data_IF_120031439034
#
_entry.id   IF_120031439034
#
_cell.length_a   1.000
_cell.length_b   1.000
_cell.length_c   1.000
_cell.angle_alpha   90.00
_cell.angle_beta   90.00
_cell.angle_gamma   90.00
#
_symmetry.space_group_name_H-M   'P 1'
#
loop_
_entity.id
_entity.type
_entity.pdbx_description
1 polymer ?
#
# COMPACT_ATOMS: atom_id res chain seq x y z
N UNK A 1 10.11 -48.69 3.35
CA UNK A 1 8.79 -47.39 3.58
C UNK A 1 9.20 -46.91 4.25
N UNK A 2 9.83 -45.33 4.16
CA UNK A 2 9.94 -44.28 4.64
C UNK A 2 9.82 -42.82 3.74
N UNK A 3 8.58 -42.61 3.52
CA UNK A 3 7.36 -41.75 2.57
C UNK A 3 8.69 -40.50 2.44
N UNK A 4 9.25 -40.18 1.05
CA UNK A 4 9.18 -38.56 0.63
C UNK A 4 8.31 -37.92 0.73
N UNK A 5 8.23 -37.04 2.17
CA UNK A 5 7.44 -36.05 1.86
C UNK A 5 8.09 -34.78 1.03
N UNK A 6 7.48 -34.60 0.36
CA UNK A 6 7.47 -33.58 -1.47
C UNK A 6 8.23 -32.27 -0.79
N UNK A 7 8.99 -32.11 -1.19
CA UNK A 7 9.59 -30.51 -1.26
C UNK A 7 8.89 -29.57 -2.66
N UNK A 8 8.01 -28.80 -1.73
CA UNK A 8 7.53 -27.49 -2.49
C UNK A 8 8.45 -27.26 -4.04
N UNK A 9 8.02 -26.47 -5.13
CA UNK A 9 8.70 -25.56 -6.35
C UNK A 9 9.77 -25.22 -5.67
N UNK A 10 10.94 -25.38 -5.47
CA UNK A 10 12.24 -24.81 -4.88
C UNK A 10 12.45 -23.50 -6.14
N UNK A 11 12.79 -22.09 -6.12
CA UNK A 11 13.02 -21.05 -7.19
C UNK A 11 14.41 -21.09 -7.28
N UNK A 12 15.17 -21.14 -6.11
CA UNK A 12 16.71 -21.14 -5.88
C UNK A 12 17.37 -22.07 -6.07
N UNK A 13 18.52 -22.17 -7.41
CA UNK A 13 19.42 -23.58 -7.51
C UNK A 13 20.33 -24.20 -5.99
N UNK A 14 20.15 -25.56 -5.97
CA UNK A 14 20.91 -25.84 -4.62
C UNK A 14 21.88 -25.25 -4.75
N UNK A 15 22.41 -24.96 -5.49
CA UNK A 15 24.22 -24.19 -5.33
C UNK A 15 24.14 -22.56 -5.49
N UNK A 16 23.70 -22.06 -5.22
CA UNK A 16 23.79 -20.54 -4.92
C UNK A 16 24.47 -19.54 -3.61
N UNK A 17 25.04 -19.12 -4.08
CA UNK A 17 25.78 -18.61 -3.07
C UNK A 17 25.35 -17.49 -2.22
N UNK A 18 24.83 -16.49 -3.28
CA UNK A 18 24.37 -15.11 -2.56
C UNK A 18 22.66 -14.77 -3.96
N UNK A 19 21.58 -14.45 -3.35
CA UNK A 19 20.91 -13.63 -4.05
C UNK A 19 21.31 -11.99 -4.09
N UNK A 20 20.55 -11.79 -5.08
CA UNK A 20 21.35 -10.26 -5.75
C UNK A 20 19.89 -10.00 -6.36
N UNK A 21 19.64 -8.23 -5.43
CA UNK A 21 18.24 -7.94 -5.17
C UNK A 21 18.19 -6.55 -5.70
N UNK A 22 17.34 -6.44 -6.61
CA UNK A 22 17.57 -4.18 -6.43
C UNK A 22 16.71 -3.77 -5.74
N UNK A 23 16.92 -2.49 -6.11
CA UNK A 23 15.95 -1.41 -4.74
C UNK A 23 14.16 -2.13 -5.19
N UNK A 24 14.22 -2.10 -6.10
CA UNK A 24 12.44 -2.39 -6.53
C UNK A 24 12.22 -3.41 -5.17
N UNK A 25 12.57 -4.51 -5.31
CA UNK A 25 12.24 -5.79 -4.35
C UNK A 25 12.31 -5.24 -2.56
N UNK A 26 12.83 -4.12 -2.51
CA UNK A 26 12.90 -3.05 -0.79
C UNK A 26 11.52 -2.36 -0.90
N UNK A 27 11.27 -2.31 -2.06
CA UNK A 27 9.88 -1.10 -2.50
C UNK A 27 8.26 -2.11 -2.70
N UNK A 28 8.79 -3.14 -2.67
CA UNK A 28 7.93 -4.38 -2.86
C UNK A 28 7.45 -5.13 -1.50
N UNK A 29 8.70 -4.97 -0.72
CA UNK A 29 8.38 -5.45 0.79
C UNK A 29 8.97 -7.32 0.47
N UNK A 30 9.46 -7.55 -0.44
CA UNK A 30 10.44 -8.92 -0.28
C UNK A 30 9.47 -9.97 -1.33
N UNK A 31 10.27 -10.55 -2.07
CA UNK A 31 9.82 -11.72 -2.99
C UNK A 31 9.93 -12.81 -2.08
N UNK A 32 9.40 -14.13 -2.69
CA UNK A 32 8.86 -15.25 -1.67
C UNK A 32 10.74 -16.08 -2.26
N UNK A 33 11.46 -15.81 -3.29
CA UNK A 33 12.61 -15.83 -3.70
C UNK A 33 13.84 -15.09 -2.15
N UNK A 34 13.22 -13.87 -1.90
CA UNK A 34 13.86 -13.76 -0.66
C UNK A 34 13.34 -14.47 0.69
N UNK A 35 12.13 -14.74 0.94
CA UNK A 35 12.18 -15.46 2.24
C UNK A 35 12.73 -17.04 2.15
N UNK A 36 12.63 -17.22 0.88
CA UNK A 36 13.55 -18.74 1.09
C UNK A 36 15.21 -18.87 0.77
N UNK A 37 15.91 -17.40 0.11
CA UNK A 37 17.32 -17.32 0.70
C UNK A 37 17.39 -17.15 2.15
N UNK A 38 16.46 -16.52 2.62
CA UNK A 38 16.73 -16.18 3.96
C UNK A 38 16.29 -17.47 4.81
N UNK A 39 15.26 -18.15 4.61
CA UNK A 39 15.47 -19.19 5.43
C UNK A 39 16.59 -20.44 5.19
N UNK A 40 17.12 -20.58 4.06
CA UNK A 40 17.83 -21.50 3.84
C UNK A 40 19.53 -20.91 3.89
N UNK A 41 19.64 -19.06 4.96
CA UNK A 41 21.05 -19.12 4.80
C UNK A 41 21.79 -18.35 3.97
N UNK A 42 20.98 -18.20 2.74
CA UNK A 42 21.77 -17.86 1.46
C UNK A 42 21.86 -16.13 1.66
N UNK A 43 23.21 -15.61 1.66
CA UNK A 43 23.35 -14.20 1.50
C UNK A 43 22.97 -13.45 0.55
N UNK A 44 22.32 -11.99 1.27
CA UNK A 44 21.37 -11.66 0.22
C UNK A 44 22.07 -9.97 0.09
N UNK A 45 22.45 -9.67 -1.30
CA UNK A 45 23.06 -8.71 -1.82
C UNK A 45 22.50 -7.94 -2.52
N UNK A 46 23.27 -6.07 -2.35
CA UNK A 46 22.28 -5.35 -3.52
C UNK A 46 23.06 -5.81 -4.86
N UNK A 47 22.62 -4.71 -5.47
CA UNK A 47 23.02 -4.81 -7.22
C UNK A 47 24.37 -4.33 -7.01
N UNK A 48 24.65 -3.41 -6.42
CA UNK A 48 25.77 -2.59 -6.54
C UNK A 48 27.04 -3.41 -5.70
N UNK A 49 26.89 -4.78 -5.23
CA UNK A 49 27.55 -5.88 -5.36
C UNK A 49 28.34 -6.57 -6.34
N UNK A 50 27.30 -6.59 -7.81
CA UNK A 50 27.55 -7.41 -8.23
C UNK A 50 28.55 -6.01 -9.56
N UNK A 51 27.79 -4.94 -9.75
CA UNK A 51 28.35 -3.56 -10.13
C UNK A 51 29.98 -3.51 -10.05
N UNK A 52 30.57 -3.45 -8.58
CA UNK A 52 31.51 -3.32 -7.91
C UNK A 52 32.32 -4.39 -7.90
N UNK A 53 32.06 -5.59 -7.62
CA UNK A 53 32.61 -6.75 -8.16
C UNK A 53 33.06 -7.05 -9.61
N UNK A 54 32.06 -6.44 -10.12
CA UNK A 54 32.11 -6.67 -12.16
C UNK A 54 33.64 -5.35 -12.07
N UNK A 55 33.45 -4.50 -11.66
CA UNK A 55 34.15 -3.43 -12.09
C UNK A 55 35.91 -3.51 -11.46
N UNK A 56 35.81 -4.34 -10.39
CA UNK A 56 37.17 -4.51 -9.54
C UNK A 56 37.60 -5.68 -9.77
N UNK A 57 37.34 -6.82 -10.70
CA UNK A 57 37.74 -8.02 -11.38
C UNK A 57 37.77 -9.19 -10.03
N UNK A 58 37.07 -9.02 -8.66
CA UNK A 58 37.20 -9.31 -7.21
C UNK A 58 35.86 -9.67 -7.08
N UNK A 59 35.22 -10.50 -5.90
CA UNK A 59 34.32 -10.86 -5.36
C UNK A 59 34.65 -9.82 -4.09
N UNK A 60 33.57 -8.80 -4.04
CA UNK A 60 33.79 -7.88 -2.96
C UNK A 60 33.10 -8.35 -1.62
N UNK A 61 33.59 -7.95 -0.51
CA UNK A 61 32.93 -8.60 0.66
C UNK A 61 31.57 -8.38 1.03
N UNK A 62 30.37 -9.59 1.12
CA UNK A 62 29.20 -9.50 1.03
C UNK A 62 28.65 -8.54 2.49
N UNK A 63 29.36 -7.89 3.57
CA UNK A 63 28.87 -7.39 4.42
C UNK A 63 28.76 -6.05 4.67
N UNK A 64 29.51 -5.33 3.05
CA UNK A 64 29.49 -4.16 2.93
C UNK A 64 28.29 -3.86 1.57
N UNK A 65 27.65 -4.93 1.31
CA UNK A 65 25.97 -4.99 0.37
C UNK A 65 25.13 -5.70 1.00
N UNK A 66 25.14 -6.20 2.01
CA UNK A 66 24.23 -7.05 2.63
C UNK A 66 23.20 -6.12 2.96
N UNK A 67 21.58 -6.96 1.95
CA UNK A 67 20.62 -6.24 2.74
C UNK A 67 19.70 -6.67 4.03
N UNK A 68 20.32 -8.16 4.15
CA UNK A 68 19.58 -8.19 5.72
C UNK A 68 20.55 -8.26 7.03
N UNK A 69 21.17 -7.72 7.00
CA UNK A 69 21.69 -7.01 8.15
C UNK A 69 21.09 -5.62 8.59
N UNK A 70 20.48 -5.24 8.00
CA UNK A 70 18.96 -3.85 8.10
C UNK A 70 17.88 -4.34 8.38
N UNK A 71 17.42 -6.09 8.21
CA UNK A 71 16.27 -6.52 8.13
C UNK A 71 16.50 -8.10 9.33
N UNK A 72 17.68 -8.23 9.55
CA UNK A 72 17.94 -9.47 10.65
C UNK A 72 18.29 -8.97 11.39
N UNK A 73 17.32 -8.79 12.79
CA UNK A 73 17.75 -9.12 14.05
C UNK A 73 17.07 -10.43 14.90
N UNK A 74 17.73 -11.16 13.99
CA UNK A 74 17.74 -12.73 14.95
C UNK A 74 18.47 -12.46 16.78
N UNK A 75 17.17 -12.24 17.33
CA UNK A 75 17.73 -12.48 18.76
C UNK A 75 18.60 -12.24 20.03
N UNK A 76 19.14 -11.44 19.19
CA UNK A 76 20.48 -10.72 20.62
C UNK A 76 20.50 -9.46 19.72
N UNK A 77 20.02 -8.64 20.47
CA UNK A 77 20.06 -6.59 20.42
C UNK A 77 21.82 -6.51 20.65
N UNK A 78 22.19 -5.42 19.44
CA UNK A 78 23.40 -4.74 19.65
C UNK A 78 23.06 -3.97 21.32
N UNK A 79 24.12 -4.00 22.23
CA UNK A 79 24.05 -3.43 23.41
C UNK A 79 23.86 -1.66 23.44
N UNK A 80 22.63 -1.10 23.98
CA UNK A 80 22.13 0.45 23.68
C UNK A 80 23.30 1.32 23.49
N UNK A 81 24.89 0.92 23.60
CA UNK A 81 25.76 1.75 23.99
C UNK A 81 26.58 1.67 23.00
N UNK A 82 25.76 1.71 21.45
CA UNK A 82 26.95 0.58 20.73
C UNK A 82 26.25 1.29 19.15
N UNK A 83 25.00 1.78 19.37
CA UNK A 83 24.58 2.23 18.01
C UNK A 83 24.89 3.47 17.46
N UNK A 84 25.49 3.64 16.75
CA UNK A 84 25.73 5.14 15.69
C UNK A 84 24.57 5.55 15.46
N UNK A 85 24.00 6.93 15.88
CA UNK A 85 23.02 7.66 15.79
C UNK A 85 23.20 8.35 14.27
N UNK A 86 23.37 8.08 13.27
CA UNK A 86 23.35 9.14 12.38
C UNK A 86 21.60 8.75 12.04
N UNK A 87 21.11 10.10 11.53
CA UNK A 87 20.01 10.39 11.03
C UNK A 87 19.21 9.47 10.05
N UNK A 88 20.36 9.25 9.40
CA UNK A 88 20.11 8.89 7.59
C UNK A 88 19.33 7.30 7.89
N UNK A 89 19.43 6.58 9.06
CA UNK A 89 19.05 5.05 9.14
C UNK A 89 18.18 5.59 9.74
N UNK A 90 18.02 6.32 10.80
CA UNK A 90 16.59 6.93 11.55
C UNK A 90 15.42 6.87 10.40
N UNK A 91 15.60 7.65 9.57
CA UNK A 91 14.62 8.31 8.29
C UNK A 91 14.06 7.31 7.76
N UNK A 92 14.93 5.85 7.42
CA UNK A 92 14.78 5.04 6.48
C UNK A 92 13.99 3.61 7.37
N UNK A 93 13.80 4.15 7.94
CA UNK A 93 13.23 2.96 9.41
C UNK A 93 12.11 3.83 10.04
N UNK A 94 11.81 5.34 10.15
CA UNK A 94 10.67 5.52 10.65
C UNK A 94 9.80 5.89 9.09
N UNK A 95 9.56 5.57 8.31
CA UNK A 95 9.05 5.87 7.16
C UNK A 95 7.52 5.56 7.51
N UNK A 96 6.39 6.45 7.79
CA UNK A 96 5.37 6.70 8.37
C UNK A 96 4.56 7.22 7.38
N UNK A 97 4.14 5.76 6.33
CA UNK A 97 2.94 6.02 5.33
C UNK A 97 1.82 6.33 5.40
N UNK A 98 1.29 7.98 6.22
CA UNK A 98 0.27 8.90 6.21
C UNK A 98 -0.69 8.28 4.77
N UNK A 99 -1.81 7.35 5.32
CA UNK A 99 -2.79 7.11 3.72
C UNK A 99 -3.68 8.01 4.91
N UNK A 100 -4.04 9.12 3.61
CA UNK A 100 -5.38 10.09 4.22
C UNK A 100 -6.56 9.62 3.21
N UNK A 101 -7.36 9.08 4.08
CA UNK A 101 -9.23 9.06 3.77
C UNK A 101 -9.63 10.03 2.64
N UNK A 102 -11.15 10.60 2.35
CA UNK A 102 -11.41 11.38 1.78
C UNK A 102 -11.13 12.41 1.95
N UNK A 103 -10.13 13.54 2.50
CA UNK A 103 -9.85 14.45 2.72
C UNK A 103 -8.56 14.52 2.52
N UNK A 104 -7.95 13.61 2.51
CA UNK A 104 -6.47 13.68 1.87
C UNK A 104 -6.35 13.86 0.44
N UNK A 105 -5.04 14.87 0.48
CA UNK A 105 -4.49 15.08 -1.30
C UNK A 105 -3.65 13.70 -1.32
N UNK A 106 -4.00 13.16 -2.31
CA UNK A 106 -3.38 11.75 -3.40
C UNK A 106 -1.94 12.40 -3.56
N UNK A 107 -0.91 11.53 -2.88
CA UNK A 107 0.38 11.21 -2.42
C UNK A 107 1.08 12.24 -3.64
N UNK A 108 0.79 11.49 -5.02
CA UNK A 108 1.58 11.59 -6.73
C UNK A 108 1.23 12.94 -7.39
N UNK A 109 -0.01 13.68 -6.50
CA UNK A 109 0.12 15.22 -7.17
C UNK A 109 0.91 16.09 -6.45
N UNK A 110 1.58 15.72 -5.36
CA UNK A 110 2.45 16.56 -4.33
C UNK A 110 2.13 17.52 -4.07
N UNK A 111 0.95 17.79 -3.93
CA UNK A 111 0.37 19.43 -3.66
C UNK A 111 0.03 19.13 -1.79
N UNK A 112 0.06 17.97 -1.40
CA UNK A 112 -0.39 17.88 0.24
C UNK A 112 1.12 18.88 1.15
N UNK A 113 1.62 18.78 0.66
CA UNK A 113 2.97 19.52 1.27
C UNK A 113 2.97 21.01 1.00
N UNK A 114 2.75 20.98 0.23
CA UNK A 114 1.85 22.68 -0.22
C UNK A 114 1.10 23.35 0.42
N UNK A 115 0.55 22.39 1.75
CA UNK A 115 -0.98 23.05 2.27
C UNK A 115 -1.94 22.97 1.34
N UNK A 116 -1.73 21.74 -0.01
CA UNK A 116 -3.39 21.40 -0.38
C UNK A 116 -4.45 20.62 0.27
N UNK A 117 -5.58 21.10 0.10
CA UNK A 117 -6.94 20.51 0.63
C UNK A 117 -7.79 20.57 -0.06
N UNK A 118 -8.74 19.35 0.00
CA UNK A 118 -9.56 18.54 -1.13
C UNK A 118 -10.45 19.99 -1.11
N UNK A 119 -11.30 20.22 -2.42
CA UNK A 119 -12.26 21.38 -2.72
C UNK A 119 -13.66 20.82 -2.31
N UNK A 120 -13.88 21.88 -0.95
CA UNK A 120 -15.31 21.28 -0.59
C UNK A 120 -16.60 22.96 -0.64
N UNK A 121 -17.56 22.02 -1.76
CA UNK A 121 -18.71 23.69 -1.87
C UNK A 121 -20.28 23.16 -1.41
N UNK A 122 -20.88 23.75 -0.50
CA UNK A 122 -22.25 23.28 -0.23
C UNK A 122 -22.22 22.10 0.76
N UNK A 123 -21.73 22.13 1.57
CA UNK A 123 -21.16 20.64 2.22
C UNK A 123 -21.20 19.05 1.39
N UNK A 124 -20.29 19.50 -0.10
CA UNK A 124 -20.14 18.43 -0.74
C UNK A 124 -18.56 18.20 -0.68
N UNK A 125 -17.53 17.28 -0.19
CA UNK A 125 -16.44 17.63 -0.36
C UNK A 125 -16.01 16.73 -1.83
N UNK A 126 -15.88 17.73 -2.50
CA UNK A 126 -15.31 17.05 -4.15
C UNK A 126 -14.35 15.97 -4.07
N UNK A 127 -14.35 14.68 -3.97
CA UNK A 127 -13.08 13.95 -4.39
C UNK A 127 -13.58 12.36 -4.65
N UNK A 128 -13.19 11.69 -5.62
CA UNK A 128 -13.64 10.12 -6.23
C UNK A 128 -12.19 9.76 -6.02
N UNK A 129 -12.15 8.04 -5.69
CA UNK A 129 -11.25 6.97 -5.74
C UNK A 129 -12.47 5.96 -6.38
N UNK A 130 -11.88 5.17 -7.11
CA UNK A 130 -12.76 4.56 -8.31
C UNK A 130 -11.95 3.67 -8.32
N UNK A 131 -12.49 2.26 -7.99
CA UNK A 131 -12.10 1.05 -9.12
C UNK A 131 -12.39 0.27 -10.40
N UNK A 132 -11.97 -0.39 -11.06
CA UNK A 132 -12.62 -1.36 -11.97
C UNK A 132 -11.87 -2.84 -12.17
N UNK A 133 -12.32 -3.38 -11.62
CA UNK A 133 -12.23 -4.72 -11.74
C UNK A 133 -13.04 -5.86 -12.69
N UNK A 134 -11.74 -6.41 -13.66
CA UNK A 134 -12.85 -7.75 -14.68
C UNK A 134 -12.08 -8.42 -14.85
N UNK A 135 -12.60 -9.86 -13.82
CA UNK A 135 -11.47 -11.10 -13.79
C UNK A 135 -11.11 -11.68 -15.51
N UNK A 136 -12.48 -11.57 -16.42
CA UNK A 136 -11.97 -12.37 -17.51
C UNK A 136 -11.76 -11.56 -18.57
N UNK A 137 -11.12 -10.17 -18.83
CA UNK A 137 -9.97 -9.71 -18.87
C UNK A 137 -8.96 -9.00 -18.53
N UNK A 138 -8.53 -9.49 -17.41
CA UNK A 138 -7.36 -8.86 -16.22
C UNK A 138 -7.38 -7.89 -16.27
N UNK A 139 -8.58 -6.72 -16.45
CA UNK A 139 -8.44 -5.80 -15.86
C UNK A 139 -8.49 -5.41 -14.31
N UNK A 140 -8.12 -4.67 -14.10
CA UNK A 140 -7.49 -4.06 -12.71
C UNK A 140 -7.11 -2.98 -12.70
N UNK A 141 -7.95 -1.78 -12.42
CA UNK A 141 -7.76 -0.13 -12.85
C UNK A 141 -8.27 0.74 -11.89
N UNK A 142 -7.63 1.60 -11.38
CA UNK A 142 -8.05 2.35 -10.81
C UNK A 142 -7.87 3.78 -11.20
N UNK A 143 -8.87 5.16 -10.53
CA UNK A 143 -8.95 6.15 -10.94
C UNK A 143 -9.14 6.74 -9.39
N UNK A 144 -8.48 8.36 -9.18
CA UNK A 144 -8.33 8.82 -8.38
C UNK A 144 -9.05 10.54 -8.68
N UNK A 145 -9.31 11.01 -8.68
CA UNK A 145 -9.81 12.60 -8.80
C UNK A 145 -10.17 13.42 -8.09
N UNK A 146 -9.07 14.43 -7.95
CA UNK A 146 -9.34 15.64 -6.79
C UNK A 146 -8.80 17.27 -7.41
N UNK A 147 -10.09 18.28 -7.09
CA UNK A 147 -9.95 19.42 -7.23
C UNK A 147 -9.51 19.51 -5.26
N UNK A 148 -8.46 20.36 -6.00
CA UNK A 148 -7.28 20.50 -4.41
C UNK A 148 -7.25 21.96 -4.49
N UNK A 149 -7.44 22.79 -3.29
CA UNK A 149 -6.92 24.21 -3.69
C UNK A 149 -5.86 23.92 -2.56
N UNK A 150 -5.05 24.70 -3.51
CA UNK A 150 -3.65 25.03 -2.72
C UNK A 150 -3.76 26.78 -2.17
N UNK A 151 -3.16 27.03 -1.54
CA UNK A 151 -2.79 28.52 -0.28
C UNK A 151 -1.91 28.93 -1.59
N UNK A 152 -2.32 30.07 -2.22
CA UNK A 152 -1.47 31.20 -3.08
C UNK A 152 -1.92 30.53 -4.33
N UNK A 153 -1.85 29.50 -4.96
CA UNK A 153 -1.94 28.79 -6.51
C UNK A 153 -3.38 28.46 -6.89
N UNK A 154 -4.37 28.41 -5.80
CA UNK A 154 -5.74 28.49 -6.22
C UNK A 154 -5.80 27.01 -6.24
N UNK A 155 -7.01 26.62 -7.38
CA UNK A 155 -7.82 25.59 -7.49
C UNK A 155 -6.53 24.81 -8.71
N UNK A 156 -6.57 23.34 -8.26
CA UNK A 156 -6.13 22.29 -9.31
C UNK A 156 -6.94 21.18 -9.54
N UNK A 157 -6.97 20.79 -10.42
CA UNK A 157 -7.61 19.41 -10.93
C UNK A 157 -6.67 18.34 -11.05
N UNK A 158 -6.23 17.37 -10.21
CA UNK A 158 -6.18 16.41 -10.40
C UNK A 158 -6.66 14.86 -11.09
N UNK A 159 -6.30 14.20 -11.69
CA UNK A 159 -6.76 13.26 -12.54
C UNK A 159 -5.53 12.12 -12.33
N UNK A 160 -5.79 11.06 -12.52
CA UNK A 160 -5.21 9.52 -12.67
C UNK A 160 -6.07 8.38 -12.28
N UNK A 161 -5.50 7.75 -13.70
CA UNK A 161 -6.60 6.58 -13.75
C UNK A 161 -5.21 5.65 -14.77
N UNK A 162 -4.94 4.76 -14.23
CA UNK A 162 -3.91 3.37 -13.67
C UNK A 162 -4.25 2.14 -13.47
N UNK A 163 -3.23 1.02 -13.81
CA UNK A 163 -3.45 -0.11 -13.77
C UNK A 163 -2.72 -0.62 -12.19
N UNK A 164 -3.63 -1.47 -10.77
CA UNK A 164 -3.01 -2.04 -9.86
C UNK A 164 -1.61 -2.83 -10.12
N UNK A 165 -0.91 -2.54 -9.57
CA UNK A 165 0.68 -2.74 -9.73
C UNK A 165 1.52 -1.71 -10.78
N UNK A 166 1.38 -0.12 -11.21
CA UNK A 166 1.85 0.76 -11.59
C UNK A 166 2.06 0.13 -13.49
N UNK A 167 1.11 1.12 -13.87
CA UNK A 167 1.44 0.48 -15.52
C UNK A 167 2.06 1.84 -15.89
N UNK A 168 3.30 1.83 -16.79
CA UNK A 168 4.18 2.73 -17.64
C UNK A 168 2.84 3.45 -18.65
N UNK A 169 1.95 3.38 -18.85
CA UNK A 169 1.08 4.20 -19.42
C UNK A 169 -0.02 4.69 -18.77
N UNK A 170 -0.06 4.85 -17.20
CA UNK A 170 -0.85 5.68 -16.99
C UNK A 170 -1.21 6.47 -17.05
N UNK A 171 -2.45 7.39 -17.32
CA UNK A 171 -3.30 8.30 -17.44
C UNK A 171 -2.88 9.48 -16.17
N UNK A 172 -2.21 10.45 -16.09
CA UNK A 172 -1.70 11.15 -15.00
C UNK A 172 -1.88 12.84 -15.65
N UNK A 173 -2.85 13.28 -14.96
CA UNK A 173 -2.84 15.10 -14.97
C UNK A 173 -3.45 15.71 -13.63
N UNK A 174 -2.38 16.95 -14.05
CA UNK A 174 -1.98 17.94 -13.03
C UNK A 174 -2.62 19.38 -13.77
N UNK A 175 -4.26 20.15 -13.20
CA UNK A 175 -4.07 21.29 -13.99
C UNK A 175 -4.89 22.23 -13.00
N UNK A 176 -3.77 23.48 -13.09
CA UNK A 176 -4.71 24.20 -12.58
C UNK A 176 -5.77 25.08 -13.31
N UNK A 177 -7.02 26.08 -12.39
CA UNK A 177 -8.21 26.18 -12.56
C UNK A 177 -8.04 27.87 -12.35
N UNK A 178 -8.31 28.97 -12.97
CA UNK A 178 -8.76 29.90 -13.13
C UNK A 178 -10.16 30.03 -12.56
N UNK A 179 -11.30 29.60 -13.08
CA UNK A 179 -12.62 29.29 -13.08
C UNK A 179 -13.03 28.09 -11.85
N UNK A 180 -13.40 28.41 -10.44
CA UNK A 180 -13.92 27.13 -9.83
C UNK A 180 -14.97 26.32 -10.45
N UNK A 181 -15.96 26.89 -10.99
CA UNK A 181 -17.07 26.73 -11.72
C UNK A 181 -16.65 25.59 -12.76
N UNK A 182 -15.71 25.95 -13.75
CA UNK A 182 -15.58 24.88 -14.69
C UNK A 182 -14.71 24.16 -14.34
N UNK A 183 -13.73 23.95 -13.03
CA UNK A 183 -13.39 22.95 -12.29
C UNK A 183 -13.99 21.45 -12.23
N UNK A 184 -14.98 22.55 -11.43
CA UNK A 184 -16.41 21.66 -11.08
C UNK A 184 -17.27 21.04 -11.69
N UNK A 185 -17.57 21.31 -12.82
CA UNK A 185 -17.94 20.76 -14.38
C UNK A 185 -17.08 19.64 -14.82
N UNK A 186 -15.81 20.00 -14.48
CA UNK A 186 -15.34 19.03 -15.34
C UNK A 186 -14.67 17.79 -14.68
N UNK A 187 -14.96 18.49 -13.66
CA UNK A 187 -14.95 16.83 -12.09
C UNK A 187 -15.93 16.10 -12.46
N UNK A 188 -17.22 16.81 -12.26
CA UNK A 188 -18.35 15.92 -12.50
C UNK A 188 -18.86 15.27 -13.81
N UNK A 189 -18.22 15.92 -15.29
CA UNK A 189 -18.30 15.18 -16.10
C UNK A 189 -17.74 14.20 -16.20
N UNK A 190 -15.91 13.87 -15.85
CA UNK A 190 -15.05 13.22 -15.85
C UNK A 190 -15.70 11.60 -14.64
N UNK A 191 -16.58 12.22 -13.94
CA UNK A 191 -16.69 11.26 -12.73
C UNK A 191 -18.39 10.55 -13.81
N UNK A 192 -18.89 10.75 -14.01
CA UNK A 192 -19.72 10.71 -15.13
C UNK A 192 -19.47 10.09 -16.44
N UNK A 193 -18.53 10.44 -16.80
CA UNK A 193 -17.73 9.52 -18.18
C UNK A 193 -17.50 8.10 -17.60
N UNK A 194 -16.38 8.18 -16.38
CA UNK A 194 -15.92 6.73 -15.88
C UNK A 194 -16.95 5.82 -14.84
N UNK A 195 -17.93 6.52 -14.28
CA UNK A 195 -19.16 5.97 -13.74
C UNK A 195 -20.22 5.15 -14.36
N UNK A 196 -21.10 6.68 -15.23
CA UNK A 196 -22.36 6.43 -16.06
C UNK A 196 -22.98 6.91 -14.83
N UNK A 197 -22.34 7.78 -13.84
CA UNK A 197 -23.94 7.90 -12.45
C UNK A 197 -23.39 9.64 -12.35
N UNK A 198 -24.64 10.54 -11.75
CA UNK A 198 -24.24 12.27 -11.15
C UNK A 198 -23.57 11.57 -9.62
N UNK A 199 -22.30 12.54 -9.81
CA UNK A 199 -21.34 12.97 -8.62
C UNK A 199 -22.79 13.73 -7.40
N UNK A 200 -22.93 14.53 -7.10
CA UNK A 200 -23.73 14.82 -6.16
C UNK A 200 -25.02 13.66 -5.38
N UNK A 201 -25.62 12.93 -5.91
CA UNK A 201 -26.37 11.43 -5.31
C UNK A 201 -25.48 10.67 -4.84
N UNK A 202 -24.66 9.92 -5.47
CA UNK A 202 -23.65 9.56 -4.87
C UNK A 202 -22.83 10.16 -3.39
N UNK A 203 -22.33 11.13 -3.81
CA UNK A 203 -21.97 11.65 -2.31
C UNK A 203 -22.50 11.88 -1.24
N UNK A 204 -24.02 12.46 -1.27
CA UNK A 204 -24.54 12.75 -0.51
C UNK A 204 -25.84 11.45 0.27
N UNK A 205 -26.18 11.00 -0.92
CA UNK A 205 -26.75 9.70 -0.36
C UNK A 205 -26.26 8.46 -0.74
N UNK A 206 -25.09 8.12 -1.17
CA UNK A 206 -24.78 6.95 -1.88
C UNK A 206 -25.46 6.01 -2.92
N UNK A 207 -26.36 7.47 -3.59
CA UNK A 207 -26.93 6.48 -4.72
C UNK A 207 -26.43 6.50 -6.26
N UNK A 208 -26.10 4.69 -5.94
CA UNK A 208 -25.29 4.79 -7.06
C UNK A 208 -25.87 3.38 -8.20
N UNK A 209 -25.33 3.66 -9.41
CA UNK A 209 -26.14 2.13 -10.07
C UNK A 209 -25.03 1.54 -10.72
N UNK A 210 -24.36 0.69 -10.54
CA UNK A 210 -23.21 -0.20 -10.80
C UNK A 210 -23.19 -0.47 -12.39
N UNK A 211 -22.38 0.01 -13.58
CA UNK A 211 -23.06 -0.35 -14.89
C UNK A 211 -21.80 -1.18 -15.44
N UNK A 212 -21.54 -2.26 -16.47
CA UNK A 212 -21.14 -2.98 -16.62
C UNK A 212 -19.81 -2.15 -17.35
N UNK A 213 -18.39 -2.50 -17.09
CA UNK A 213 -17.44 -2.03 -17.48
C UNK A 213 -16.81 -0.58 -17.21
N UNK A 214 -17.53 -0.19 -15.96
CA UNK A 214 -17.65 1.20 -15.77
C UNK A 214 -16.81 1.11 -14.51
N UNK A 215 -16.18 2.63 -13.67
CA UNK A 215 -15.72 2.37 -12.59
C UNK A 215 -16.70 2.57 -11.10
N UNK A 216 -16.71 1.68 -9.87
CA UNK A 216 -17.05 1.73 -8.98
C UNK A 216 -16.37 3.03 -7.96
N UNK A 217 -16.58 3.97 -7.48
CA UNK A 217 -16.63 4.78 -6.40
C UNK A 217 -16.53 3.99 -5.17
N UNK A 218 -15.30 4.21 -4.34
CA UNK A 218 -15.04 3.95 -3.51
C UNK A 218 -14.96 4.87 -2.06
N UNK A 219 -15.54 4.54 -1.14
CA UNK A 219 -16.57 5.32 -0.08
C UNK A 219 -15.36 5.18 0.94
N UNK A 220 -14.64 6.13 1.17
CA UNK A 220 -13.61 6.36 2.05
C UNK A 220 -13.51 6.92 3.16
N UNK A 221 -13.56 6.46 4.52
CA UNK A 221 -13.73 7.71 5.60
C UNK A 221 -13.07 9.02 5.48
N UNK A 222 -13.25 9.61 6.50
CA UNK A 222 -12.62 11.31 7.01
C UNK A 222 -11.23 10.89 7.39
N UNK A 223 -10.99 9.88 8.25
CA UNK A 223 -9.36 10.04 8.93
C UNK A 223 -8.50 9.95 8.51
N UNK A 224 -7.06 9.60 9.06
CA UNK A 224 -6.06 9.06 8.73
C UNK A 224 -5.47 7.98 9.05
N UNK A 225 -4.85 7.29 8.11
CA UNK A 225 -4.62 5.83 8.60
C UNK A 225 -2.78 5.91 8.64
N UNK A 226 -2.27 5.96 9.37
CA UNK A 226 -1.12 5.71 9.52
C UNK A 226 -0.26 4.45 9.62
N UNK A 227 0.54 4.16 8.61
CA UNK A 227 1.18 3.03 8.36
C UNK A 227 2.66 3.49 8.86
N UNK A 228 2.95 2.45 9.69
CA UNK A 228 4.28 2.37 10.42
C UNK A 228 4.93 1.22 9.62
N UNK A 229 6.31 1.48 9.20
CA UNK A 229 6.86 0.12 9.24
C UNK A 229 7.22 -0.99 9.83
N UNK A 230 7.91 -2.01 9.63
CA UNK A 230 7.63 -3.02 10.72
C UNK A 230 8.75 -2.96 11.85
N UNK A 231 8.80 -1.77 12.00
CA UNK A 231 9.61 -1.39 13.01
C UNK A 231 9.11 -0.66 14.38
N UNK A 232 8.00 -0.79 13.91
CA UNK A 232 7.05 -1.03 15.57
C UNK A 232 6.90 -1.80 16.68
N UNK A 233 7.47 -3.03 15.80
CA UNK A 233 8.20 -4.01 17.31
C UNK A 233 9.48 -3.51 17.90
N UNK A 234 9.48 -2.65 17.26
CA UNK A 234 11.09 -2.36 18.01
C UNK A 234 10.75 -1.05 19.17
N UNK A 235 9.93 -0.32 18.70
CA UNK A 235 9.71 0.83 19.37
C UNK A 235 8.44 0.39 20.78
N UNK A 236 7.96 -0.54 20.75
CA UNK A 236 7.11 -1.14 21.75
C UNK A 236 7.82 -1.91 22.74
N UNK A 237 9.27 -1.68 22.72
CA UNK A 237 10.12 -1.99 23.86
C UNK A 237 10.17 -1.39 25.29
N UNK A 238 10.32 -0.33 24.90
CA UNK A 238 10.25 1.29 26.11
C UNK A 238 8.64 1.42 26.87
N UNK A 239 7.33 1.03 26.17
CA UNK A 239 6.42 0.69 26.32
C UNK A 239 5.83 -0.64 27.70
N UNK A 240 6.41 -1.64 27.18
CA UNK A 240 6.80 -2.70 28.05
C UNK A 240 7.47 -2.77 29.33
N UNK A 241 8.40 -1.61 29.51
CA UNK A 241 9.12 -1.50 30.80
C UNK A 241 8.65 -0.47 31.28
N UNK A 242 7.13 -0.07 31.24
CA UNK A 242 6.25 0.83 32.10
C UNK A 242 4.92 0.06 32.01
N UNK A 243 4.97 -0.80 31.71
CA UNK A 243 3.44 -1.62 31.34
C UNK A 243 3.20 -2.55 32.85
N UNK A 244 1.86 -2.24 33.06
CA UNK A 244 1.82 -3.57 34.44
C UNK A 244 1.54 -4.44 34.37
N UNK A 245 1.25 -4.89 32.88
CA UNK A 245 1.00 -6.17 32.22
C UNK A 245 2.17 -7.12 32.81
N UNK A 246 2.11 -8.95 33.03
CA UNK A 246 3.49 -9.47 32.92
C UNK A 246 3.92 -9.56 31.39
N UNK A 247 5.02 -9.74 31.55
CA UNK A 247 6.09 -10.08 30.34
C UNK A 247 5.32 -10.61 29.11
N UNK A 248 5.38 -11.62 29.49
CA UNK A 248 4.15 -12.51 28.45
C UNK A 248 3.00 -11.99 28.07
N UNK A 249 1.95 -11.62 29.07
CA UNK A 249 1.06 -10.91 28.22
C UNK A 249 1.32 -9.31 27.49
N UNK A 250 1.60 -8.70 27.59
CA UNK A 250 2.52 -7.10 27.81
C UNK A 250 2.71 -7.63 26.16
N UNK A 251 3.97 -8.97 25.54
CA UNK A 251 4.30 -9.33 24.53
C UNK A 251 3.11 -9.76 23.50
N UNK A 252 2.26 -10.60 24.11
CA UNK A 252 1.11 -11.33 23.70
C UNK A 252 0.51 -9.79 23.27
N UNK A 253 -0.14 -9.08 23.66
CA UNK A 253 -0.96 -7.57 23.29
C UNK A 253 -0.08 -7.14 22.39
N UNK A 254 1.02 -6.72 22.72
CA UNK A 254 1.79 -5.85 22.19
C UNK A 254 1.56 -6.77 19.85
N UNK A 255 1.94 -8.08 19.70
CA UNK A 255 1.77 -8.95 18.80
C UNK A 255 0.05 -8.36 18.26
N UNK A 256 -0.59 -9.07 18.95
CA UNK A 256 -2.51 -8.95 18.46
C UNK A 256 -2.91 -7.35 18.59
N UNK A 257 -2.49 -6.59 19.03
CA UNK A 257 -2.89 -4.76 18.87
C UNK A 257 -1.65 -4.45 17.76
N UNK A 258 -0.84 -5.45 17.02
CA UNK A 258 -0.03 -4.83 15.90
C UNK A 258 -0.90 -4.28 14.69
N UNK A 259 -0.90 -3.62 14.40
CA UNK A 259 -1.38 -2.94 13.13
C UNK A 259 -0.58 -3.38 12.21
N UNK A 260 0.04 -2.67 12.27
CA UNK A 260 1.55 -3.38 10.94
C UNK A 260 1.39 -4.44 10.52
N UNK A 261 1.29 -5.25 11.59
CA UNK A 261 1.04 -7.03 11.29
C UNK A 261 -0.01 -7.46 10.22
N UNK A 262 -1.11 -6.82 10.58
CA UNK A 262 -2.58 -7.10 9.46
C UNK A 262 -2.39 -6.17 7.93
N UNK A 263 -2.03 -5.04 8.07
CA UNK A 263 -1.91 -4.37 7.02
C UNK A 263 -0.54 -4.53 6.06
N UNK A 264 0.26 -5.56 6.64
CA UNK A 264 1.46 -6.21 5.53
C UNK A 264 0.84 -7.37 5.28
N UNK A 265 0.08 -8.32 5.88
CA UNK A 265 -0.62 -9.76 5.83
C UNK A 265 -2.13 -9.15 4.86
N UNK A 266 -2.46 -7.88 4.86
CA UNK A 266 -3.55 -7.78 3.66
C UNK A 266 -3.21 -6.90 2.26
N UNK A 267 -1.74 -6.36 2.18
CA UNK A 267 -0.81 -6.10 1.36
C UNK A 267 -0.38 -7.32 0.73
N UNK A 268 0.14 -8.55 1.21
CA UNK A 268 0.57 -9.66 0.85
C UNK A 268 -0.27 -10.40 -0.15
N UNK A 269 -1.46 -10.52 0.55
CA UNK A 269 -2.75 -11.11 -0.42
C UNK A 269 -3.39 -9.85 -1.26
N UNK A 270 -2.90 -9.61 -1.85
CA UNK A 270 -2.86 -7.99 -2.61
C UNK A 270 -4.62 -7.35 -2.46
N UNK A 271 -4.84 -7.31 -1.18
CA UNK A 271 -6.12 -6.85 -0.97
C UNK A 271 -6.23 -5.27 -0.62
N UNK A 272 -4.89 -4.93 -0.15
CA UNK A 272 -4.70 -3.52 0.82
C UNK A 272 -3.59 -2.92 -0.70
N UNK A 273 -3.70 -2.39 -1.78
CA UNK A 273 -2.80 -1.70 -2.42
C UNK A 273 -2.56 -0.33 -1.78
N UNK A 274 -1.85 0.36 -1.74
CA UNK A 274 -1.20 1.50 -1.22
C UNK A 274 -2.08 2.72 -1.59
N UNK A 275 -2.61 2.94 -3.27
CA UNK A 275 -3.31 3.72 -3.68
C UNK A 275 -4.62 3.41 -3.42
N UNK A 276 -5.53 2.56 -2.51
CA UNK A 276 -7.15 2.03 -2.14
C UNK A 276 -6.62 1.69 -1.14
N UNK A 277 -6.71 2.02 0.17
CA UNK A 277 -6.32 1.55 1.45
C UNK A 277 -7.27 1.23 2.15
N UNK A 278 -7.51 -0.18 2.08
CA UNK A 278 -9.06 -1.19 2.65
C UNK A 278 -9.05 -0.31 4.21
N UNK A 279 -8.35 -0.12 4.92
CA UNK A 279 -8.03 0.55 6.01
C UNK A 279 -9.10 1.82 6.36
N UNK A 280 -9.41 2.58 5.45
CA UNK A 280 -10.15 4.17 4.91
C UNK A 280 -11.22 3.55 4.35
N UNK A 281 -12.12 2.31 3.80
CA UNK A 281 -13.34 2.45 3.62
C UNK A 281 -14.13 2.54 4.32
N UNK A 282 -15.11 2.70 3.96
CA UNK A 282 -16.25 3.35 5.13
C UNK A 282 -17.16 1.45 5.34
N UNK A 283 -17.68 1.88 6.71
CA UNK A 283 -18.70 0.61 7.09
C UNK A 283 -19.91 0.42 6.03
N UNK A 284 -20.55 1.27 5.16
CA UNK A 284 -21.25 1.50 3.97
C UNK A 284 -20.55 0.32 3.12
N UNK A 285 -19.24 0.72 2.46
CA UNK A 285 -18.44 0.61 1.63
C UNK A 285 -18.21 -0.95 1.58
N UNK A 286 -17.71 -2.03 3.24
CA UNK A 286 -17.97 -2.87 3.74
C UNK A 286 -18.75 -3.72 3.33
N UNK A 287 -20.08 -2.99 3.85
CA UNK A 287 -21.21 -3.74 4.13
C UNK A 287 -21.87 -4.29 2.26
N UNK A 288 -21.72 -3.15 1.43
CA UNK A 288 -21.64 -2.93 0.11
C UNK A 288 -20.89 -4.67 -0.27
N UNK A 289 -19.71 -4.89 -0.17
CA UNK A 289 -18.88 -5.96 -0.66
C UNK A 289 -19.22 -6.89 -0.15
N UNK A 290 -19.65 -7.18 0.71
CA UNK A 290 -19.87 -8.62 1.50
C UNK A 290 -21.72 -8.93 1.05
N UNK A 291 -22.27 -8.14 1.00
CA UNK A 291 -23.76 -8.62 -0.02
C UNK A 291 -23.19 -9.93 -1.48
N UNK A 292 -22.38 -8.96 -2.48
CA UNK A 292 -22.01 -9.78 -3.35
C UNK A 292 -21.35 -11.26 -3.09
N UNK A 293 -20.65 -11.52 -1.97
CA UNK A 293 -20.36 -12.73 -1.45
C UNK A 293 -21.17 -13.47 -1.17
N UNK A 294 -22.12 -13.02 -0.59
CA UNK A 294 -23.56 -14.08 0.50
C UNK A 294 -24.50 -14.49 -1.63
N UNK A 295 -24.44 -13.48 -2.06
CA UNK A 295 -24.65 -14.11 -4.12
C UNK A 295 -23.96 -14.69 -4.44
N UNK A 296 -22.85 -15.25 -4.38
CA UNK A 296 -22.27 -16.17 -5.13
C UNK A 296 -22.04 -17.44 -4.03
N UNK A 297 -22.15 -17.38 -2.87
CA UNK A 297 -22.59 -18.69 -2.25
C UNK A 297 -23.72 -19.53 -2.87
N UNK A 298 -24.74 -18.13 -3.01
CA UNK A 298 -26.26 -18.89 -3.75
C UNK A 298 -25.66 -19.48 -4.95
N UNK A 299 -25.17 -19.28 -5.75
CA UNK A 299 -24.60 -19.34 -7.22
C UNK A 299 -24.05 -20.77 -6.92
N UNK A 300 -23.21 -21.19 -6.08
CA UNK A 300 -22.54 -22.51 -6.09
C UNK A 300 -23.32 -23.36 -5.77
N UNK A 301 -24.89 -23.12 -5.14
CA UNK A 301 -25.75 -24.08 -4.63
C UNK A 301 -26.94 -24.54 -5.89
N UNK A 302 -27.13 -23.79 -6.97
CA UNK A 302 -27.73 -23.81 -7.79
C UNK A 302 -27.56 -24.87 -9.13
N UNK A 303 -26.54 -25.46 -9.15
CA UNK A 303 -25.86 -26.38 -9.84
C UNK A 303 -26.16 -27.69 -9.79
N UNK A 304 -27.20 -28.52 -9.44
CA UNK A 304 -27.95 -29.80 -10.02
C UNK A 304 -29.35 -29.58 -10.05
N UNK A 305 -29.28 -29.87 -11.58
CA UNK A 305 -30.63 -30.16 -12.37
C UNK A 305 -30.26 -30.08 -13.65
#
# INVERSE_FOLDING_TARGET
>A
MNDDLSDGPSFLNKCATCLVVSPAERERGGTSKLVEAMERGIRVVSEAWLADSVHKKEAQPFEAFDVVSDLSVDGKGIPWDKQDPSDEALESLSAELKLYGKRGVYKDSILQEQGGEIFQKDGILYNCASSLCVLGRGLNDYCVMQPITVPERGLHLYYKKDRVGNDPNAEERLKQWEDVENAVKEFVRLFEEITRNEFEPWEREKKFQKKPLKFFPIDMDDGIEVRHGGLALRQLGVAVTHCKLEPLLANFMKVLCSQGIYKYVLMEIGHDPPDLPIGMVTDFHLKRCIKPHSGSSSISLSSTL
#
